data_IF_864777140627
#
_entry.id   IF_864777140627
#
_cell.length_a   1.000
_cell.length_b   1.000
_cell.length_c   1.000
_cell.angle_alpha   90.00
_cell.angle_beta   90.00
_cell.angle_gamma   90.00
#
_symmetry.space_group_name_H-M   'P 1'
#
loop_
_entity.id
_entity.type
_entity.pdbx_description
1 polymer ?
#
# COMPACT_ATOMS: atom_id res chain seq x y z
N UNK A 1 -1.82 8.89 -7.90
CA UNK A 1 -3.06 10.25 -8.51
C UNK A 1 -3.85 9.06 -8.96
N UNK A 2 -3.62 7.46 -8.87
CA UNK A 2 -4.91 6.38 -9.32
C UNK A 2 -5.24 5.67 -7.97
N UNK A 3 -5.01 5.91 -6.94
CA UNK A 3 -4.87 5.37 -6.05
C UNK A 3 -6.63 6.19 -5.57
N UNK A 4 -6.56 7.23 -5.56
CA UNK A 4 -7.69 8.26 -5.08
C UNK A 4 -9.30 7.63 -5.95
N UNK A 5 -9.00 7.89 -7.45
CA UNK A 5 -10.35 7.42 -7.94
C UNK A 5 -11.18 6.10 -7.59
N UNK A 6 -10.26 5.10 -7.78
CA UNK A 6 -10.72 3.75 -7.22
C UNK A 6 -10.70 3.27 -5.85
N UNK A 7 -10.76 3.85 -4.94
CA UNK A 7 -11.08 4.16 -3.34
C UNK A 7 -12.80 4.34 -2.92
N UNK A 8 -13.14 5.26 -3.93
CA UNK A 8 -14.68 5.94 -3.73
C UNK A 8 -14.24 6.34 -2.45
N UNK A 9 -13.42 7.26 -2.02
CA UNK A 9 -13.57 7.74 -0.44
C UNK A 9 -14.33 9.04 -0.30
N UNK A 10 -15.28 8.87 0.41
CA UNK A 10 -16.04 9.40 1.32
C UNK A 10 -15.77 9.91 3.16
N UNK A 11 -15.31 11.35 3.11
CA UNK A 11 -14.87 11.69 4.28
C UNK A 11 -15.81 10.93 5.42
N UNK A 12 -15.41 10.14 6.70
CA UNK A 12 -16.26 10.27 7.81
C UNK A 12 -17.04 11.19 8.38
N UNK A 13 -18.55 11.16 8.56
CA UNK A 13 -19.13 12.36 8.98
C UNK A 13 -19.58 11.86 11.13
N UNK A 14 -19.24 10.53 11.27
CA UNK A 14 -20.14 9.75 12.30
C UNK A 14 -19.52 8.95 12.86
N UNK A 15 -17.64 8.96 12.90
CA UNK A 15 -16.61 8.16 13.13
C UNK A 15 -16.81 6.52 12.23
N UNK A 16 -15.36 5.81 12.14
CA UNK A 16 -15.37 5.26 11.40
C UNK A 16 -15.94 3.21 11.77
N UNK A 17 -16.24 3.08 13.14
CA UNK A 17 -16.67 2.23 13.64
C UNK A 17 -18.38 1.96 13.48
N UNK A 18 -18.62 2.60 12.68
CA UNK A 18 -20.30 2.54 12.50
C UNK A 18 -20.76 1.65 11.44
N UNK A 19 -22.35 0.99 11.63
CA UNK A 19 -22.50 0.31 10.62
C UNK A 19 -22.91 0.98 9.23
N UNK A 20 -23.52 2.22 9.15
CA UNK A 20 -23.35 3.22 7.99
C UNK A 20 -22.23 3.27 7.02
N UNK A 21 -20.64 2.73 7.90
CA UNK A 21 -19.29 3.27 7.61
C UNK A 21 -18.91 1.65 7.24
N UNK A 22 -19.19 0.72 7.26
CA UNK A 22 -19.08 -0.47 6.87
C UNK A 22 -18.87 -0.81 5.19
N UNK A 23 -17.47 -1.17 4.83
CA UNK A 23 -17.50 -1.08 3.18
C UNK A 23 -17.36 0.84 2.82
N UNK A 24 -17.26 1.53 3.65
CA UNK A 24 -16.73 2.48 2.85
C UNK A 24 -15.42 2.96 3.21
N UNK A 25 -14.47 3.32 1.93
CA UNK A 25 -12.57 3.71 2.62
C UNK A 25 -13.77 5.09 3.54
N UNK A 26 -12.81 4.53 4.55
CA UNK A 26 -13.16 6.61 5.46
C UNK A 26 -11.96 6.94 6.14
N UNK A 27 -11.89 7.89 6.41
CA UNK A 27 -10.65 8.46 6.78
C UNK A 27 -9.22 8.17 6.80
N UNK A 28 -9.34 6.68 7.66
CA UNK A 28 -8.02 6.12 7.73
C UNK A 28 -7.22 5.50 6.44
N UNK A 29 -8.38 5.47 5.56
CA UNK A 29 -8.16 4.64 4.26
C UNK A 29 -7.29 6.02 3.57
N UNK A 30 -8.18 7.36 3.63
CA UNK A 30 -7.36 8.34 3.07
C UNK A 30 -5.41 8.49 3.62
N UNK A 31 -5.77 8.48 5.28
CA UNK A 31 -4.36 8.60 5.87
C UNK A 31 -3.68 7.49 4.93
N UNK A 32 -3.68 6.27 4.80
CA UNK A 32 -3.03 5.27 4.55
C UNK A 32 -2.66 5.72 2.90
N UNK A 33 -3.60 6.51 2.38
CA UNK A 33 -3.12 6.44 0.53
C UNK A 33 -1.76 7.77 0.54
N UNK A 34 -2.19 8.43 1.92
CA UNK A 34 -1.14 9.58 1.78
C UNK A 34 0.09 9.13 2.84
N UNK A 35 0.08 8.08 3.48
CA UNK A 35 1.56 7.70 4.04
C UNK A 35 2.26 6.58 3.03
N UNK A 36 1.38 5.87 2.12
CA UNK A 36 1.80 5.31 1.31
C UNK A 36 2.79 6.38 0.58
N UNK A 37 2.19 7.14 -0.34
CA UNK A 37 2.75 7.94 -1.15
C UNK A 37 3.85 9.02 -0.79
N UNK A 38 3.71 9.19 0.83
CA UNK A 38 5.11 9.69 1.40
C UNK A 38 6.13 8.62 1.51
N UNK A 39 5.74 7.44 1.61
CA UNK A 39 6.82 5.92 1.33
C UNK A 39 7.19 6.13 0.33
N UNK A 40 6.46 6.63 -0.95
CA UNK A 40 7.55 6.90 -2.42
C UNK A 40 8.36 7.72 -1.88
N UNK A 41 8.37 8.98 -1.54
CA UNK A 41 8.90 9.88 -1.38
C UNK A 41 10.04 9.56 -0.26
N UNK A 42 9.93 8.58 0.48
CA UNK A 42 11.45 7.98 1.88
C UNK A 42 12.16 7.07 0.56
N UNK A 43 11.12 6.62 -0.41
CA UNK A 43 12.57 5.77 -1.22
C UNK A 43 13.11 6.58 -2.09
N UNK A 44 12.63 7.82 -2.34
CA UNK A 44 13.51 8.23 -3.13
C UNK A 44 14.40 9.44 -2.55
N UNK A 45 14.45 10.02 -1.67
CA UNK A 45 15.26 10.42 -0.69
C UNK A 45 16.55 9.33 -0.16
N UNK A 46 15.97 7.89 -0.18
CA UNK A 46 16.81 6.88 0.06
C UNK A 46 17.83 6.30 -1.24
N UNK A 47 17.53 6.83 -1.81
CA UNK A 47 17.74 6.30 -3.20
C UNK A 47 17.26 5.26 -4.28
N UNK A 48 16.54 4.26 -3.58
CA UNK A 48 16.05 3.38 -3.46
C UNK A 48 15.24 3.63 -5.25
N UNK A 49 14.66 4.20 -5.35
CA UNK A 49 13.77 4.79 -6.86
C UNK A 49 14.81 4.76 -7.49
N UNK A 50 15.78 5.67 -7.27
CA UNK A 50 16.56 5.36 -8.47
C UNK A 50 17.28 4.50 -9.41
N UNK A 51 17.48 3.28 -8.16
CA UNK A 51 18.17 1.53 -8.17
C UNK A 51 16.88 1.23 -9.09
N UNK A 52 15.63 0.82 -8.30
CA UNK A 52 14.49 0.52 -9.69
C UNK A 52 14.41 0.97 -10.83
N UNK A 53 14.76 2.26 -10.93
CA UNK A 53 14.59 2.87 -12.68
C UNK A 53 15.53 2.33 -13.18
N UNK A 54 16.86 2.22 -12.91
CA UNK A 54 17.94 1.39 -13.56
C UNK A 54 17.80 0.49 -13.47
N UNK A 55 17.74 -0.45 -12.75
CA UNK A 55 17.32 -2.08 -12.72
C UNK A 55 16.55 -2.41 -13.65
N UNK A 56 15.11 -1.70 -13.42
CA UNK A 56 14.08 -2.00 -14.95
C UNK A 56 14.31 -1.27 -16.52
N UNK A 57 15.15 -1.33 -16.56
CA UNK A 57 15.70 -0.58 -18.43
C UNK A 57 16.61 -1.16 -18.55
N UNK A 58 17.23 -2.73 -18.18
CA UNK A 58 18.09 -3.72 -18.12
C UNK A 58 17.46 -4.60 -18.53
N UNK A 59 15.66 -5.17 -17.64
CA UNK A 59 15.35 -6.17 -17.75
C UNK A 59 14.07 -6.45 -18.88
N UNK A 60 13.24 -7.62 -19.17
CA UNK A 60 12.23 -7.94 -19.51
C UNK A 60 11.31 -7.07 -19.25
N UNK A 61 10.05 -6.98 -19.90
CA UNK A 61 9.00 -6.09 -19.03
C UNK A 61 8.19 -6.66 -17.85
N UNK A 62 8.59 -7.98 -18.10
CA UNK A 62 7.60 -8.62 -17.08
C UNK A 62 8.27 -8.97 -15.71
N UNK A 63 9.74 -8.73 -16.04
CA UNK A 63 10.85 -8.13 -14.64
C UNK A 63 10.54 -6.89 -14.28
N UNK A 64 10.62 -6.28 -14.79
CA UNK A 64 10.30 -4.54 -14.79
C UNK A 64 8.98 -4.19 -14.19
N UNK A 65 8.00 -4.87 -14.45
CA UNK A 65 6.66 -5.24 -13.59
C UNK A 65 7.03 -5.59 -12.12
N UNK A 66 7.84 -6.60 -12.21
CA UNK A 66 8.22 -7.05 -11.09
C UNK A 66 8.70 -6.23 -9.77
N UNK A 67 9.98 -5.26 -10.43
CA UNK A 67 10.74 -4.62 -9.98
C UNK A 67 9.28 -3.50 -8.90
N UNK A 68 8.71 -3.22 -10.14
CA UNK A 68 7.60 -2.17 -9.65
C UNK A 68 6.94 -2.68 -8.53
N UNK A 69 6.38 -3.71 -8.86
CA UNK A 69 5.42 -4.06 -7.29
C UNK A 69 6.40 -4.48 -6.14
N UNK A 70 7.63 -4.56 -6.29
CA UNK A 70 8.77 -4.81 -4.77
C UNK A 70 8.34 -3.51 -4.35
N UNK A 71 8.18 -2.44 -5.19
CA UNK A 71 8.52 -0.64 -4.73
C UNK A 71 7.53 -0.48 -4.15
N UNK A 72 5.98 -0.80 -4.71
CA UNK A 72 5.15 -0.61 -3.81
C UNK A 72 4.74 -1.20 -2.66
N UNK A 73 5.04 -2.65 -2.76
CA UNK A 73 4.99 -3.38 -1.07
C UNK A 73 5.86 -2.34 0.04
N UNK A 74 7.38 -1.63 -0.25
CA UNK A 74 7.67 -1.10 0.40
C UNK A 74 7.13 -0.26 0.82
N UNK A 75 6.15 1.17 -0.09
CA UNK A 75 5.71 1.46 0.46
C UNK A 75 4.70 1.77 1.28
N UNK A 76 3.42 0.34 1.25
CA UNK A 76 3.25 0.26 1.68
C UNK A 76 3.62 -0.78 3.48
N UNK A 77 4.67 -0.98 3.39
CA UNK A 77 5.01 -1.37 4.87
C UNK A 77 5.51 -0.05 5.55
N UNK A 78 6.43 1.07 4.85
CA UNK A 78 6.34 2.05 5.27
C UNK A 78 5.28 2.74 5.86
N UNK A 79 3.98 2.69 5.10
CA UNK A 79 3.04 3.35 5.62
C UNK A 79 2.27 2.46 6.72
N UNK A 80 2.49 1.23 7.23
CA UNK A 80 2.45 0.43 8.57
C UNK A 80 3.36 1.11 9.54
N UNK A 81 4.51 1.16 9.44
CA UNK A 81 5.86 2.01 9.73
C UNK A 81 5.38 2.96 10.58
N UNK A 82 4.34 3.85 9.70
CA UNK A 82 4.23 5.54 10.13
C UNK A 82 2.77 5.32 11.37
N UNK A 83 1.89 4.00 10.69
CA UNK A 83 0.89 4.48 11.22
C UNK A 83 1.25 4.09 12.85
N UNK A 84 1.95 2.80 13.06
CA UNK A 84 2.47 1.77 14.24
C UNK A 84 2.90 3.41 14.84
N UNK A 85 3.71 4.03 14.71
CA UNK A 85 4.75 4.77 15.44
C UNK A 85 3.46 6.20 15.81
N UNK A 86 2.99 6.87 14.87
CA UNK A 86 2.07 7.80 15.08
C UNK A 86 0.91 7.57 16.44
N UNK A 87 0.10 5.66 16.31
CA UNK A 87 -0.33 5.04 16.96
C UNK A 87 0.67 4.84 18.77
N UNK A 88 2.24 4.64 18.76
CA UNK A 88 2.58 4.84 19.92
C UNK A 88 2.37 6.63 20.87
N UNK A 89 2.22 7.36 19.68
CA UNK A 89 3.05 8.90 19.89
C UNK A 89 1.72 9.22 20.38
N UNK A 90 0.35 9.16 19.81
CA UNK A 90 -1.01 10.38 19.95
C UNK A 90 -1.99 9.12 20.33
N UNK A 91 -2.30 8.35 20.02
CA UNK A 91 -3.50 7.17 20.63
C UNK A 91 -4.04 7.52 19.19
N UNK A 92 -4.07 7.86 18.16
CA UNK A 92 -4.83 8.09 16.85
C UNK A 92 -5.87 7.19 16.48
N UNK A 93 -5.36 5.89 16.49
CA UNK A 93 -6.50 4.87 15.98
C UNK A 93 -7.60 4.38 16.57
N UNK A 94 -8.60 5.09 16.07
CA UNK A 94 -9.83 4.30 16.91
C UNK A 94 -10.26 2.58 16.43
N UNK A 95 -11.34 2.20 16.94
CA UNK A 95 -11.54 0.86 16.29
C UNK A 95 -12.48 0.40 15.24
N UNK A 96 -11.39 -0.18 14.43
CA UNK A 96 -12.38 -0.27 12.96
C UNK A 96 -11.25 0.43 11.32
N UNK A 97 -10.53 1.61 12.61
CA UNK A 97 -9.05 2.46 11.49
C UNK A 97 -8.72 1.45 10.79
N UNK A 98 -7.87 0.15 11.18
CA UNK A 98 -6.95 -0.63 11.06
C UNK A 98 -7.22 -1.72 9.98
N UNK A 99 -8.63 -1.96 9.86
CA UNK A 99 -9.45 -2.77 8.81
C UNK A 99 -9.70 -1.70 7.77
N UNK A 100 -10.15 -0.74 8.05
CA UNK A 100 -10.44 -0.09 6.96
C UNK A 100 -9.01 0.33 6.01
N UNK A 101 -7.44 0.70 6.67
CA UNK A 101 -6.69 0.67 5.96
C UNK A 101 -6.36 -1.15 5.19
N UNK A 102 -6.51 -2.23 5.94
CA UNK A 102 -6.53 -3.22 4.97
C UNK A 102 -7.13 -3.34 4.21
N UNK A 103 -8.67 -3.04 4.49
CA UNK A 103 -9.41 -3.23 3.06
C UNK A 103 -8.81 -2.27 1.89
N UNK A 104 -8.90 -0.85 2.38
CA UNK A 104 -8.11 0.54 1.00
C UNK A 104 -6.70 -0.62 0.61
N UNK A 105 -5.97 -1.43 1.72
CA UNK A 105 -4.88 -2.12 0.63
C UNK A 105 -5.31 -2.61 -0.21
N UNK A 106 -6.26 -3.99 0.47
CA UNK A 106 -6.59 -4.84 -0.58
C UNK A 106 -7.40 -4.54 -1.76
N UNK A 107 -8.22 -3.48 -1.92
CA UNK A 107 -8.76 -3.24 -3.15
C UNK A 107 -8.52 -1.87 -3.95
N UNK A 108 -6.75 -2.01 -4.08
CA UNK A 108 -6.33 -1.61 -5.15
C UNK A 108 -4.56 -2.57 -5.49
N UNK A 109 -4.93 -3.98 -5.08
CA UNK A 109 -4.12 -4.98 -5.84
C UNK A 109 -4.99 -5.11 -7.34
N UNK A 110 -3.66 -5.23 -7.99
CA UNK A 110 -3.96 -5.49 -9.53
C UNK A 110 -4.99 -7.10 -10.08
N UNK A 111 -5.07 -7.85 -9.27
CA UNK A 111 -5.55 -9.11 -9.04
C UNK A 111 -6.86 -8.57 -9.05
N UNK A 112 -7.61 -7.63 -7.78
CA UNK A 112 -8.97 -7.15 -7.76
C UNK A 112 -9.23 -5.75 -8.93
N UNK A 113 -8.37 -5.29 -9.14
CA UNK A 113 -8.92 -3.90 -10.07
C UNK A 113 -9.00 -5.26 -11.64
N UNK A 114 -7.92 -6.19 -11.25
CA UNK A 114 -8.62 -7.01 -13.10
C UNK A 114 -10.15 -7.71 -12.93
N UNK A 115 -10.37 -7.97 -11.91
CA UNK A 115 -11.68 -8.53 -11.60
C UNK A 115 -12.68 -7.78 -11.87
N UNK A 116 -12.38 -6.41 -11.02
CA UNK A 116 -13.78 -5.29 -11.41
C UNK A 116 -13.81 -5.15 -12.42
N UNK A 117 -12.59 -4.85 -13.75
CA UNK A 117 -12.59 -4.81 -15.11
C UNK A 117 -13.10 -5.48 -16.03
N UNK A 118 -13.25 -6.92 -15.45
CA UNK A 118 -13.83 -8.17 -16.17
C UNK A 118 -12.63 -8.60 -16.86
N UNK A 119 -11.82 -7.98 -16.62
CA UNK A 119 -10.18 -9.08 -17.57
C UNK A 119 -9.58 -10.40 -16.58
N UNK A 120 -8.88 -11.13 -17.30
CA UNK A 120 -8.40 -11.75 -16.52
C UNK A 120 -6.73 -11.89 -15.94
N UNK A 121 -6.92 -12.33 -14.87
CA UNK A 121 -6.02 -12.16 -13.96
C UNK A 121 -4.04 -12.58 -14.52
N UNK A 122 -3.56 -11.72 -14.97
CA UNK A 122 -2.50 -12.00 -15.66
C UNK A 122 -1.09 -11.48 -14.80
N UNK A 123 -0.79 -12.08 -13.94
CA UNK A 123 0.64 -11.40 -12.74
C UNK A 123 1.62 -10.89 -13.52
N UNK A 124 2.02 -11.61 -14.37
CA UNK A 124 2.97 -10.49 -15.82
C UNK A 124 2.59 -9.13 -15.82
N UNK A 125 1.93 -8.82 -15.38
CA UNK A 125 1.03 -7.75 -15.84
C UNK A 125 1.45 -6.81 -14.91
N UNK A 126 1.34 -6.77 -13.63
CA UNK A 126 1.17 -6.59 -12.09
C UNK A 126 1.71 -5.43 -11.75
N UNK A 127 1.82 -4.59 -11.21
CA UNK A 127 2.79 -3.24 -11.29
C UNK A 127 2.36 -2.80 -9.95
N UNK A 128 1.52 -3.12 -9.14
CA UNK A 128 0.83 -2.38 -7.78
C UNK A 128 1.19 -3.92 -6.63
N UNK A 129 0.91 -5.29 -7.41
CA UNK A 129 0.96 -6.60 -6.81
C UNK A 129 -0.06 -6.82 -6.49
N UNK A 130 -0.77 -8.11 -5.45
CA UNK A 130 -1.75 -8.90 -5.40
C UNK A 130 -2.43 -7.84 -4.19
N UNK A 131 -3.86 -8.01 -3.72
CA UNK A 131 -4.60 -7.54 -2.86
C UNK A 131 -3.72 -8.25 -1.65
N UNK A 132 -3.54 -9.22 -1.17
CA UNK A 132 -2.94 -9.89 -0.36
C UNK A 132 -1.58 -9.45 -0.14
N UNK A 133 -0.77 -9.36 -0.85
CA UNK A 133 0.91 -9.29 -0.73
C UNK A 133 0.48 -7.60 0.18
N UNK A 134 0.16 -6.59 -0.53
CA UNK A 134 -0.45 -5.25 -0.59
C UNK A 134 -0.74 -5.36 1.30
N UNK A 135 -1.46 -5.80 1.69
CA UNK A 135 -2.32 -6.14 2.90
C UNK A 135 -1.15 -6.86 4.14
N UNK A 136 -0.20 -7.70 3.65
CA UNK A 136 0.51 -8.16 4.37
C UNK A 136 1.86 -7.63 4.37
N UNK A 137 2.44 -6.47 3.11
CA UNK A 137 3.40 -5.59 3.74
C UNK A 137 2.99 -4.89 4.86
N UNK A 138 1.75 -3.91 4.55
CA UNK A 138 1.37 -2.80 5.12
C UNK A 138 1.18 -3.33 6.73
N UNK A 139 0.59 -5.06 6.85
CA UNK A 139 0.67 -5.22 8.27
C UNK A 139 1.83 -5.65 8.88
N UNK A 140 2.67 -6.13 8.10
CA UNK A 140 4.45 -6.09 8.53
C UNK A 140 5.41 -5.17 9.10
N UNK A 141 4.91 -3.93 8.68
CA UNK A 141 4.79 -2.14 8.95
C UNK A 141 4.43 -1.84 9.85
N UNK A 142 2.98 -2.33 10.31
CA UNK A 142 2.33 -1.90 11.48
C UNK A 142 2.37 -2.62 12.54
N UNK A 143 3.07 -3.74 12.72
CA UNK A 143 3.15 -4.42 13.61
C UNK A 143 4.62 -4.00 14.13
N UNK A 144 5.63 -3.93 13.88
CA UNK A 144 6.96 -4.01 13.68
C UNK A 144 7.28 -2.65 13.54
N UNK A 145 6.81 -1.75 13.90
CA UNK A 145 7.28 -0.16 13.59
C UNK A 145 9.07 0.28 12.78
N UNK A 146 9.00 -0.79 12.87
CA UNK A 146 10.34 -0.93 11.97
C UNK A 146 11.26 -1.29 10.45
N UNK A 147 11.39 0.17 10.19
CA UNK A 147 11.66 0.15 8.20
C UNK A 147 12.34 -0.53 7.83
N UNK A 148 13.47 -0.87 8.90
CA UNK A 148 14.18 -2.89 8.46
C UNK A 148 13.83 -3.98 8.01
N UNK A 149 12.57 -3.71 8.64
CA UNK A 149 11.24 -5.19 8.61
C UNK A 149 10.77 -5.11 6.61
N UNK A 150 10.75 -3.72 6.27
CA UNK A 150 10.53 -3.52 4.97
C UNK A 150 11.27 -3.38 3.52
N UNK A 151 12.53 -4.89 3.85
CA UNK A 151 13.16 -5.17 2.65
C UNK A 151 12.56 -6.14 1.84
N UNK A 152 11.43 -5.54 0.89
CA UNK A 152 10.96 -6.34 -0.29
C UNK A 152 11.73 -7.11 -1.68
N UNK A 153 12.74 -6.25 -1.46
CA UNK A 153 13.67 -6.79 -2.75
C UNK A 153 14.38 -7.42 -2.14
N UNK A 154 15.02 -7.75 -0.75
CA UNK A 154 15.98 -9.29 -0.62
C UNK A 154 16.78 -10.09 -1.25
N UNK A 155 17.64 -8.98 -2.02
CA UNK A 155 19.00 -8.92 -2.98
C UNK A 155 18.44 -9.30 -4.38
N UNK A 156 17.33 -8.74 -4.70
CA UNK A 156 16.68 -8.21 -6.03
C UNK A 156 17.13 -6.98 -6.79
N UNK A 157 17.98 -6.36 -5.98
CA UNK A 157 18.79 -4.92 -5.98
C UNK A 157 19.60 -5.07 -5.40
#
# INVERSE_FOLDING_TARGET
>A
MEMRQNLGIAGDQQGSGTQENQGKAGDFAQAYVIAHEVGHHVQTLLGISQQVNEARRQVTQAQSNKLSVLQELQADCFAGVWAQRNQERVQFLEAGDIDEAINAAGQIGDDRLAQASGRAVAPDNFTHGTSQQRVEWFTRGLESGNVQSCDTFSGAL
#
